data_IF_822438622880
#
_entry.id   IF_822438622880
#
_cell.length_a   1.000
_cell.length_b   1.000
_cell.length_c   1.000
_cell.angle_alpha   90.00
_cell.angle_beta   90.00
_cell.angle_gamma   90.00
#
_symmetry.space_group_name_H-M   'P 1'
#
loop_
_entity.id
_entity.type
_entity.pdbx_description
1 polymer ?
#
# COMPACT_ATOMS: atom_id res chain seq x y z
N UNK A 1 -16.77 -65.34 44.16
CA UNK A 1 -17.35 -64.84 45.24
C UNK A 1 -17.59 -63.38 44.86
N UNK A 2 -18.59 -62.78 45.44
CA UNK A 2 -19.57 -61.80 44.42
C UNK A 2 -19.34 -60.19 44.85
N UNK A 3 -20.13 -59.43 44.71
CA UNK A 3 -20.25 -57.93 44.93
C UNK A 3 -18.80 -57.05 45.17
N UNK A 4 -19.33 -55.69 44.51
CA UNK A 4 -20.59 -55.03 44.09
C UNK A 4 -20.08 -53.48 43.57
N UNK A 5 -20.75 -53.63 42.70
CA UNK A 5 -21.50 -51.72 42.27
C UNK A 5 -20.79 -50.24 42.91
N UNK A 6 -20.18 -49.26 41.70
CA UNK A 6 -20.86 -47.94 42.18
C UNK A 6 -20.43 -47.04 41.08
N UNK A 7 -21.56 -46.40 40.70
CA UNK A 7 -21.30 -45.11 39.66
C UNK A 7 -20.42 -44.00 39.59
N UNK A 8 -20.00 -43.46 38.72
CA UNK A 8 -19.38 -42.17 38.54
C UNK A 8 -20.35 -40.81 37.56
N UNK A 9 -20.81 -39.83 37.92
CA UNK A 9 -21.64 -39.01 36.98
C UNK A 9 -20.99 -37.78 35.98
N UNK A 10 -21.62 -37.90 34.89
CA UNK A 10 -20.94 -36.94 33.73
C UNK A 10 -21.78 -35.31 34.13
N UNK A 11 -20.93 -34.44 34.03
CA UNK A 11 -21.37 -33.44 34.18
C UNK A 11 -21.01 -32.89 33.25
N UNK A 12 -21.10 -32.49 31.78
CA UNK A 12 -20.70 -31.48 30.95
C UNK A 12 -21.55 -30.20 30.94
N UNK A 13 -20.71 -28.70 31.19
CA UNK A 13 -20.68 -28.24 31.34
C UNK A 13 -20.27 -27.06 30.04
N UNK A 14 -20.98 -27.12 28.50
CA UNK A 14 -20.20 -26.34 28.29
C UNK A 14 -20.33 -25.18 27.97
N UNK A 15 -19.41 -23.70 28.21
CA UNK A 15 -19.24 -22.51 28.22
C UNK A 15 -19.64 -21.82 26.50
N UNK A 16 -21.19 -21.52 26.28
CA UNK A 16 -21.28 -21.22 24.66
C UNK A 16 -19.80 -19.59 24.62
N UNK A 17 -19.34 -19.80 24.03
CA UNK A 17 -18.24 -18.39 23.13
C UNK A 17 -19.45 -17.56 21.91
N UNK A 18 -19.73 -16.16 22.24
CA UNK A 18 -21.12 -15.74 21.09
C UNK A 18 -20.06 -15.62 19.93
N UNK A 19 -20.81 -16.12 18.99
CA UNK A 19 -20.44 -15.78 17.45
C UNK A 19 -19.81 -14.60 17.11
N UNK A 20 -18.87 -14.56 16.50
CA UNK A 20 -17.73 -13.60 15.69
C UNK A 20 -18.90 -13.45 14.82
N UNK A 21 -19.03 -12.14 14.23
CA UNK A 21 -19.44 -11.89 13.04
C UNK A 21 -18.06 -12.11 11.82
N UNK A 22 -17.60 -12.95 11.23
CA UNK A 22 -16.60 -13.25 10.26
C UNK A 22 -16.95 -13.01 9.09
N UNK A 23 -16.52 -11.68 8.51
CA UNK A 23 -17.00 -11.38 7.19
C UNK A 23 -15.81 -12.32 6.19
N UNK A 24 -16.61 -13.54 6.31
CA UNK A 24 -16.14 -14.61 5.27
C UNK A 24 -15.79 -13.66 3.60
N UNK A 25 -14.82 -13.80 2.95
CA UNK A 25 -14.65 -14.07 1.71
C UNK A 25 -14.83 -15.03 1.04
N UNK A 26 -15.69 -15.43 0.05
CA UNK A 26 -16.07 -16.69 -0.39
C UNK A 26 -14.86 -17.50 -1.25
N UNK A 27 -14.13 -18.42 -0.81
CA UNK A 27 -13.06 -18.78 -2.04
C UNK A 27 -14.30 -19.58 -2.70
N UNK A 28 -14.12 -19.67 -4.52
CA UNK A 28 -14.20 -20.82 -5.16
C UNK A 28 -13.35 -21.68 -5.26
N UNK A 29 -14.28 -22.73 -5.12
CA UNK A 29 -13.72 -24.05 -5.38
C UNK A 29 -13.37 -24.31 -6.62
N UNK A 30 -12.35 -25.13 -8.03
CA UNK A 30 -12.24 -25.37 -8.62
C UNK A 30 -12.14 -26.56 -8.66
N UNK A 31 -13.22 -27.75 -9.42
CA UNK A 31 -13.05 -28.92 -9.77
C UNK A 31 -13.28 -29.30 -11.01
N UNK A 32 -12.06 -30.11 -11.57
CA UNK A 32 -11.72 -30.83 -13.19
C UNK A 32 -12.92 -31.70 -13.59
N UNK A 33 -13.53 -31.09 -14.34
CA UNK A 33 -14.22 -32.04 -14.89
C UNK A 33 -15.26 -32.15 -16.50
N UNK A 34 -14.03 -32.51 -17.48
CA UNK A 34 -14.69 -32.28 -18.85
C UNK A 34 -15.93 -33.46 -19.27
N UNK A 35 -17.36 -32.70 -19.81
CA UNK A 35 -18.14 -33.54 -19.97
C UNK A 35 -19.17 -32.46 -20.99
N UNK A 36 -18.73 -32.64 -22.48
CA UNK A 36 -19.69 -32.56 -23.61
C UNK A 36 -21.10 -31.95 -23.76
N UNK A 37 -21.47 -31.13 -24.90
CA UNK A 37 -22.91 -30.34 -24.78
C UNK A 37 -23.80 -30.93 -25.60
N UNK A 38 -24.95 -30.75 -25.20
CA UNK A 38 -26.13 -30.42 -25.86
C UNK A 38 -27.27 -29.45 -25.40
N UNK A 39 -27.98 -28.61 -26.15
CA UNK A 39 -29.09 -27.42 -25.64
C UNK A 39 -30.45 -27.86 -25.41
N UNK A 40 -31.02 -27.81 -24.88
CA UNK A 40 -33.02 -27.38 -24.92
C UNK A 40 -33.32 -26.46 -24.38
N UNK A 41 -34.74 -26.30 -24.74
CA UNK A 41 -35.32 -24.84 -24.11
C UNK A 41 -36.06 -25.26 -23.54
N UNK A 42 -37.29 -24.57 -22.95
CA UNK A 42 -38.55 -24.26 -22.53
C UNK A 42 -38.44 -23.96 -21.02
N UNK A 43 -39.23 -23.20 -20.33
CA UNK A 43 -40.10 -22.65 -19.44
C UNK A 43 -40.42 -22.84 -18.21
N UNK A 44 -40.82 -21.88 -17.55
CA UNK A 44 -41.92 -21.61 -16.15
C UNK A 44 -41.35 -21.24 -15.33
N UNK A 45 -41.81 -20.81 -13.82
CA UNK A 45 -42.63 -20.29 -13.95
C UNK A 45 -42.59 -18.59 -13.03
N UNK A 46 -43.05 -17.75 -13.25
CA UNK A 46 -43.14 -16.42 -12.33
C UNK A 46 -43.59 -16.87 -11.38
N UNK A 47 -42.94 -16.13 -9.78
CA UNK A 47 -43.89 -15.67 -8.99
C UNK A 47 -43.40 -14.44 -8.53
N UNK A 48 -44.31 -13.52 -8.39
CA UNK A 48 -44.10 -12.10 -8.01
C UNK A 48 -44.63 -11.67 -6.75
N UNK A 49 -43.17 -10.93 -6.23
CA UNK A 49 -43.74 -10.33 -4.75
C UNK A 49 -43.09 -8.97 -4.71
N UNK A 50 -44.25 -8.19 -4.93
CA UNK A 50 -44.29 -7.07 -4.34
C UNK A 50 -43.35 -6.30 -3.73
N UNK A 51 -43.14 -4.97 -4.15
CA UNK A 51 -41.93 -3.61 -3.87
C UNK A 51 -43.04 -3.20 -2.77
N UNK A 52 -43.39 -2.95 -1.66
CA UNK A 52 -43.75 -1.49 -0.95
C UNK A 52 -42.71 -0.45 -0.73
N UNK A 53 -43.52 0.84 -1.66
CA UNK A 53 -43.10 2.03 -1.81
C UNK A 53 -43.45 2.92 -0.61
N UNK A 54 -42.10 3.30 -0.19
CA UNK A 54 -41.38 4.21 0.77
C UNK A 54 -41.18 5.27 0.42
N UNK A 55 -41.79 6.54 0.61
CA UNK A 55 -41.50 7.87 0.16
C UNK A 55 -40.49 8.27 0.46
N UNK A 56 -39.59 9.13 -0.51
CA UNK A 56 -38.52 10.10 0.27
C UNK A 56 -38.67 10.89 0.11
N UNK A 57 -38.20 11.75 1.30
CA UNK A 57 -38.62 13.05 2.14
C UNK A 57 -37.51 14.51 1.16
N UNK A 58 -38.04 15.28 0.22
CA UNK A 58 -36.90 16.04 -0.49
C UNK A 58 -36.29 17.10 0.73
N UNK A 59 -35.25 17.34 0.26
CA UNK A 59 -34.14 17.90 0.42
C UNK A 59 -34.25 19.77 0.72
N UNK A 60 -34.49 20.59 1.43
CA UNK A 60 -34.41 22.03 0.87
C UNK A 60 -33.24 22.60 0.62
N UNK A 61 -33.43 23.60 -0.60
CA UNK A 61 -32.85 24.19 -0.46
C UNK A 61 -31.41 25.32 -0.45
N UNK A 62 -30.59 25.54 -0.51
CA UNK A 62 -30.00 26.53 0.17
C UNK A 62 -30.13 27.63 -0.11
N UNK A 63 -30.52 28.62 0.34
CA UNK A 63 -31.11 30.08 0.12
C UNK A 63 -28.52 31.01 0.00
N UNK A 64 -29.40 31.74 -1.08
CA UNK A 64 -27.97 32.35 -1.87
C UNK A 64 -28.19 33.67 -1.13
N UNK A 65 -26.92 34.08 -0.30
CA UNK A 65 -26.46 35.52 0.25
C UNK A 65 -26.11 36.60 -0.82
N UNK A 66 -26.38 37.59 -0.75
CA UNK A 66 -26.01 38.39 -1.56
C UNK A 66 -24.68 38.95 -1.61
N UNK A 67 -24.35 39.15 -2.13
CA UNK A 67 -23.07 40.44 -2.32
C UNK A 67 -23.23 42.02 -2.59
N UNK A 68 -23.03 42.44 -1.73
CA UNK A 68 -22.55 44.39 -1.85
C UNK A 68 -21.38 44.31 -1.45
N UNK A 69 -20.85 45.19 -2.81
CA UNK A 69 -19.59 45.92 -3.34
C UNK A 69 -19.64 47.27 -2.47
N UNK A 70 -18.62 47.67 -2.06
CA UNK A 70 -18.04 48.86 -1.25
C UNK A 70 -16.64 49.01 -0.84
N UNK A 71 -16.24 50.15 -1.38
CA UNK A 71 -15.06 50.15 -0.72
C UNK A 71 -15.03 51.55 -0.01
N UNK A 72 -14.31 51.22 1.18
CA UNK A 72 -13.47 52.78 1.49
C UNK A 72 -12.72 52.24 3.13
N UNK A 73 -11.61 52.42 2.85
CA UNK A 73 -10.48 52.55 4.16
C UNK A 73 -11.45 52.82 5.84
N UNK A 74 -10.69 51.69 6.58
CA UNK A 74 -10.78 52.27 7.69
C UNK A 74 -9.72 51.39 8.63
N UNK A 75 -9.06 52.30 9.77
CA UNK A 75 -7.44 52.20 9.91
C UNK A 75 -7.73 51.23 11.49
N UNK A 76 -6.74 50.45 11.56
CA UNK A 76 -6.28 49.77 12.83
C UNK A 76 -6.34 51.02 13.93
N UNK A 77 -7.13 50.71 14.35
CA UNK A 77 -7.02 50.92 15.81
C UNK A 77 -8.51 49.97 17.01
N UNK A 78 -9.04 50.37 16.32
CA UNK A 78 -10.11 49.18 16.95
C UNK A 78 -10.98 47.65 17.58
N UNK A 79 -10.14 46.88 17.57
CA UNK A 79 -9.74 45.73 17.84
C UNK A 79 -9.73 44.83 19.07
N UNK A 80 -8.70 45.63 19.84
CA UNK A 80 -7.96 45.71 20.69
C UNK A 80 -8.75 45.73 22.53
N UNK A 81 -10.36 46.56 21.94
CA UNK A 81 -10.79 46.66 23.43
C UNK A 81 -12.02 45.87 23.71
N UNK A 82 -12.29 45.17 22.65
CA UNK A 82 -13.74 44.08 22.62
C UNK A 82 -13.65 42.35 23.49
N UNK A 83 -12.16 42.49 23.38
CA UNK A 83 -11.58 41.22 24.29
C UNK A 83 -11.50 41.17 25.73
N UNK A 84 -11.29 42.24 26.71
CA UNK A 84 -11.20 42.39 27.60
C UNK A 84 -12.66 42.41 28.64
N UNK A 85 -13.80 42.49 28.41
CA UNK A 85 -14.38 42.02 29.00
C UNK A 85 -15.69 40.87 29.32
N UNK A 86 -15.90 40.18 28.13
CA UNK A 86 -15.75 38.34 28.36
C UNK A 86 -15.21 37.83 28.77
N UNK A 87 -14.09 38.35 29.65
CA UNK A 87 -12.72 37.54 30.79
C UNK A 87 -13.51 37.58 32.06
N UNK A 88 -14.44 38.19 32.47
CA UNK A 88 -14.77 38.10 33.78
C UNK A 88 -16.38 37.40 34.33
N UNK A 89 -17.24 36.30 33.50
CA UNK A 89 -17.99 36.50 33.89
C UNK A 89 -18.57 34.60 34.04
N UNK A 90 -16.93 34.10 33.58
CA UNK A 90 -16.42 32.88 33.44
C UNK A 90 -15.62 31.90 34.40
N UNK A 91 -15.86 32.27 35.53
CA UNK A 91 -15.38 31.44 36.78
C UNK A 91 -16.37 31.30 38.05
N UNK A 92 -17.06 29.82 37.71
CA UNK A 92 -17.56 29.19 39.09
C UNK A 92 -18.18 27.79 38.63
N UNK A 93 -17.69 27.01 38.07
CA UNK A 93 -17.63 25.60 38.42
C UNK A 93 -16.36 24.87 38.24
N UNK A 94 -15.79 24.65 39.35
CA UNK A 94 -14.62 23.73 38.91
C UNK A 94 -14.73 22.53 38.68
N UNK A 95 -14.84 22.40 37.22
CA UNK A 95 -14.61 20.33 37.22
C UNK A 95 -13.18 20.14 37.78
N UNK A 96 -13.26 19.65 38.97
CA UNK A 96 -11.83 19.12 39.40
C UNK A 96 -11.35 18.14 38.09
N UNK A 97 -10.08 18.76 38.27
CA UNK A 97 -8.48 18.33 36.88
C UNK A 97 -9.19 16.93 38.20
N UNK A 98 -9.13 15.66 37.37
CA UNK A 98 -8.68 14.18 37.45
C UNK A 98 -7.47 14.37 38.04
N UNK A 99 -7.11 13.90 39.30
CA UNK A 99 -5.51 13.68 39.50
C UNK A 99 -4.93 13.21 38.71
N UNK A 100 -4.06 13.05 38.31
CA UNK A 100 -2.75 12.43 37.57
C UNK A 100 -3.11 10.93 37.80
N UNK A 101 -4.05 10.29 36.88
CA UNK A 101 -4.08 8.66 36.74
C UNK A 101 -2.59 8.35 37.15
N UNK A 102 -1.91 7.73 38.08
CA UNK A 102 -1.17 7.21 38.85
C UNK A 102 -0.65 5.85 37.72
N UNK A 103 -0.22 6.02 36.25
CA UNK A 103 0.07 4.60 35.81
C UNK A 103 0.88 3.79 36.10
N UNK A 104 0.60 2.43 36.42
CA UNK A 104 1.90 1.63 36.53
C UNK A 104 3.13 1.88 35.97
N UNK A 105 3.91 1.82 36.56
CA UNK A 105 5.25 2.11 35.78
C UNK A 105 5.68 1.03 34.41
N UNK A 106 5.01 -0.15 34.53
CA UNK A 106 5.05 -1.19 33.73
C UNK A 106 4.32 -0.41 32.62
N UNK A 107 3.35 0.34 33.04
CA UNK A 107 2.02 0.47 31.43
C UNK A 107 2.84 2.39 31.17
N UNK A 108 3.23 3.30 32.31
CA UNK A 108 4.22 4.30 31.64
C UNK A 108 4.94 3.98 30.31
N UNK A 109 5.97 2.84 30.90
CA UNK A 109 6.90 2.16 30.05
C UNK A 109 6.12 1.76 28.61
N UNK A 110 5.55 1.22 28.61
CA UNK A 110 4.67 0.68 27.98
C UNK A 110 4.10 1.91 26.78
N UNK A 111 3.77 2.92 27.06
CA UNK A 111 3.23 4.24 26.47
C UNK A 111 4.28 5.10 25.93
N UNK A 112 5.72 5.16 26.13
CA UNK A 112 7.01 5.55 26.10
C UNK A 112 7.41 4.78 25.33
N UNK A 113 7.04 3.31 24.82
CA UNK A 113 7.45 2.48 23.51
C UNK A 113 6.37 3.25 22.36
N UNK A 114 5.28 2.54 22.61
CA UNK A 114 4.00 3.31 21.59
C UNK A 114 4.16 4.51 20.97
N UNK A 115 4.78 5.50 21.72
CA UNK A 115 4.80 7.07 21.18
C UNK A 115 6.48 7.09 20.60
N UNK A 116 7.10 6.47 20.95
CA UNK A 116 8.31 6.52 20.27
C UNK A 116 8.87 6.10 19.50
N UNK A 117 7.66 5.18 19.05
CA UNK A 117 7.58 3.83 17.28
C UNK A 117 6.97 5.02 16.70
N UNK A 118 6.51 5.84 16.66
CA UNK A 118 5.64 6.65 16.48
C UNK A 118 6.83 7.23 15.06
N UNK A 119 7.71 7.63 15.55
CA UNK A 119 9.05 8.81 14.84
C UNK A 119 9.36 7.56 13.93
N UNK A 120 9.32 6.12 14.12
CA UNK A 120 10.41 4.92 12.97
C UNK A 120 9.15 4.61 12.04
N UNK A 121 8.07 4.62 12.18
CA UNK A 121 7.04 3.31 12.01
C UNK A 121 6.52 4.17 10.30
N UNK A 122 6.42 2.86 9.23
CA UNK A 122 5.52 3.78 8.14
C UNK A 122 4.13 4.00 8.34
N UNK A 123 3.82 3.22 9.27
CA UNK A 123 2.22 3.62 9.23
C UNK A 123 1.39 3.60 10.83
N UNK A 124 2.13 3.39 11.82
CA UNK A 124 2.00 3.57 13.28
C UNK A 124 2.33 5.29 13.58
N UNK A 125 1.28 6.19 13.13
CA UNK A 125 1.77 7.51 13.47
C UNK A 125 0.19 8.02 13.87
N UNK A 126 0.80 9.38 14.45
CA UNK A 126 -0.42 10.41 14.30
C UNK A 126 -1.59 10.22 15.23
N UNK A 127 -1.14 9.16 16.31
CA UNK A 127 -1.72 8.63 17.84
C UNK A 127 -1.44 9.74 18.64
N UNK A 128 -2.52 10.74 19.59
CA UNK A 128 -1.83 11.47 20.45
C UNK A 128 -2.14 10.68 21.84
N UNK A 129 -1.16 11.32 22.85
CA UNK A 129 -0.82 10.56 24.13
C UNK A 129 -2.50 9.84 25.19
N UNK A 130 -3.52 10.33 25.29
CA UNK A 130 -4.16 10.06 25.49
C UNK A 130 -5.26 8.95 24.76
N UNK A 131 -5.24 8.86 23.09
CA UNK A 131 -5.28 7.39 22.32
C UNK A 131 -4.48 6.72 22.69
N UNK A 132 -2.95 6.73 22.49
CA UNK A 132 -1.98 5.53 23.35
C UNK A 132 -2.25 5.10 24.33
N UNK A 133 -2.70 6.14 25.57
CA UNK A 133 -3.18 5.53 26.66
C UNK A 133 -4.65 4.48 26.43
N UNK A 134 -5.66 4.34 25.98
CA UNK A 134 -6.79 3.74 25.42
C UNK A 134 -5.98 2.61 25.10
N UNK A 135 -5.40 2.62 23.81
CA UNK A 135 -5.04 1.42 22.94
C UNK A 135 -4.24 0.74 23.84
N UNK A 136 -3.04 1.07 24.79
CA UNK A 136 -2.18 0.44 25.69
C UNK A 136 -2.80 -0.45 26.61
N UNK A 137 -4.50 0.05 27.10
CA UNK A 137 -4.78 -0.79 28.17
C UNK A 137 -5.69 -2.49 27.24
N UNK A 138 -6.00 -2.20 25.95
CA UNK A 138 -6.48 -3.27 24.74
C UNK A 138 -5.40 -4.06 24.54
N UNK A 139 -3.73 -3.96 24.50
CA UNK A 139 -3.04 -4.46 24.07
C UNK A 139 -2.10 -5.62 25.21
N UNK A 140 -1.89 -6.41 24.61
CA UNK A 140 -0.73 -7.45 24.73
C UNK A 140 0.66 -7.44 24.57
N UNK A 141 1.46 -6.65 25.88
CA UNK A 141 3.31 -7.03 25.67
C UNK A 141 3.55 -7.63 25.49
N UNK A 142 3.94 -8.30 24.62
CA UNK A 142 5.20 -9.53 24.95
C UNK A 142 6.39 -8.93 24.84
N UNK A 143 7.67 -9.44 25.77
CA UNK A 143 8.55 -8.83 25.92
C UNK A 143 9.95 -10.02 25.78
N UNK A 144 10.82 -10.05 25.50
CA UNK A 144 12.44 -10.56 25.31
C UNK A 144 12.04 -12.12 24.72
N UNK A 145 11.54 -11.65 23.32
CA UNK A 145 12.21 -12.69 22.43
C UNK A 145 14.00 -12.88 22.20
N UNK A 146 14.27 -14.29 21.98
CA UNK A 146 15.83 -14.36 21.71
C UNK A 146 16.03 -14.90 20.60
N UNK A 147 17.13 -14.45 19.25
CA UNK A 147 17.34 -14.17 18.67
C UNK A 147 16.35 -16.17 17.87
N UNK A 148 16.32 -15.81 16.78
CA UNK A 148 15.56 -17.35 16.22
C UNK A 148 14.18 -17.86 16.48
N UNK A 149 13.78 -17.11 17.96
CA UNK A 149 12.71 -17.60 18.42
C UNK A 149 11.50 -17.12 17.17
N UNK A 150 10.22 -17.95 17.39
CA UNK A 150 9.20 -17.96 16.83
C UNK A 150 8.32 -16.57 17.73
N UNK A 151 8.09 -15.29 16.83
CA UNK A 151 7.05 -14.55 17.13
C UNK A 151 5.56 -15.02 16.55
N UNK A 152 5.40 -15.50 15.15
CA UNK A 152 4.09 -15.98 14.47
C UNK A 152 4.65 -16.69 14.00
N UNK A 153 4.05 -17.94 13.96
CA UNK A 153 4.22 -19.10 12.81
C UNK A 153 3.22 -19.07 11.85
N UNK A 154 3.82 -19.20 10.84
CA UNK A 154 3.29 -19.39 9.22
C UNK A 154 2.03 -20.87 9.56
N UNK A 155 0.84 -20.84 9.26
CA UNK A 155 -0.31 -21.71 9.15
C UNK A 155 -1.20 -21.93 10.80
N UNK A 156 -0.76 -21.45 11.44
CA UNK A 156 -1.41 -20.99 12.75
C UNK A 156 -2.29 -20.30 12.36
N UNK A 157 -3.82 -20.24 12.78
CA UNK A 157 -4.62 -19.59 12.92
C UNK A 157 -4.84 -18.47 13.79
N UNK A 158 -4.75 -17.09 12.61
CA UNK A 158 -4.51 -15.53 13.01
C UNK A 158 -5.42 -14.98 14.16
N UNK A 159 -5.06 -14.55 15.19
CA UNK A 159 -5.78 -13.99 16.37
C UNK A 159 -5.27 -12.50 16.48
N UNK A 160 -4.29 -12.28 16.20
CA UNK A 160 -3.53 -10.65 16.47
C UNK A 160 -2.97 -9.77 15.22
N UNK A 161 -2.77 -8.74 15.60
CA UNK A 161 -1.73 -7.95 14.77
C UNK A 161 -0.68 -7.70 15.79
N UNK A 162 0.78 -7.90 15.16
CA UNK A 162 1.77 -7.60 16.22
C UNK A 162 2.35 -6.30 15.72
N UNK A 163 3.25 -5.30 16.44
CA UNK A 163 3.55 -3.85 16.65
C UNK A 163 5.35 -4.06 17.08
N UNK A 164 6.35 -4.29 16.16
CA UNK A 164 7.48 -4.16 16.84
C UNK A 164 7.68 -3.07 17.33
N UNK A 165 8.30 -3.11 18.75
CA UNK A 165 8.68 -1.95 19.54
C UNK A 165 9.84 -1.88 19.85
N UNK A 166 11.13 -3.04 19.99
CA UNK A 166 12.18 -2.97 19.89
C UNK A 166 12.72 -4.29 19.46
N UNK A 167 13.72 -4.01 18.99
CA UNK A 167 14.72 -5.12 18.39
C UNK A 167 14.71 -5.39 16.81
N UNK A 168 14.72 -6.32 16.29
CA UNK A 168 14.92 -6.83 14.91
C UNK A 168 14.13 -8.47 14.90
N UNK A 169 12.83 -8.07 13.61
CA UNK A 169 12.73 -9.06 13.48
C UNK A 169 12.87 -9.98 11.81
N UNK A 170 12.40 -11.10 11.18
CA UNK A 170 12.47 -11.13 10.11
C UNK A 170 11.35 -11.89 9.36
N UNK A 171 10.93 -11.83 8.06
CA UNK A 171 9.50 -12.45 8.12
C UNK A 171 9.74 -13.84 6.56
N UNK A 172 9.55 -14.52 7.25
CA UNK A 172 9.73 -16.03 6.21
C UNK A 172 7.92 -16.41 5.86
N UNK A 173 8.05 -16.30 4.43
CA UNK A 173 7.22 -16.76 3.81
C UNK A 173 6.98 -18.17 3.24
N UNK A 174 5.97 -19.00 3.86
CA UNK A 174 5.83 -20.49 3.02
C UNK A 174 5.79 -20.32 1.56
N UNK A 175 6.85 -21.17 0.77
CA UNK A 175 5.93 -21.21 -0.52
C UNK A 175 5.23 -22.74 -0.71
N UNK A 176 5.08 -22.54 -2.01
CA UNK A 176 3.79 -23.77 -2.33
C UNK A 176 4.82 -25.35 -2.43
N UNK A 177 5.95 -25.41 -2.21
CA UNK A 177 7.08 -26.69 -2.41
C UNK A 177 7.15 -26.94 -0.75
N UNK A 178 6.68 -26.29 0.42
CA UNK A 178 6.82 -26.02 1.79
C UNK A 178 8.14 -25.22 1.89
N UNK A 179 9.28 -24.42 0.81
CA UNK A 179 10.12 -24.03 1.39
C UNK A 179 9.88 -22.74 2.28
N UNK A 180 10.55 -22.05 3.12
CA UNK A 180 10.38 -20.46 3.76
C UNK A 180 11.45 -19.98 2.91
N UNK A 181 10.76 -19.05 2.45
CA UNK A 181 11.24 -17.73 1.57
C UNK A 181 11.69 -16.50 2.40
N UNK A 182 13.41 -15.61 2.87
CA UNK A 182 13.06 -14.38 3.55
C UNK A 182 12.73 -13.53 2.60
N UNK A 183 11.43 -12.97 3.41
CA UNK A 183 10.78 -11.71 2.23
C UNK A 183 11.37 -10.29 2.56
N UNK A 184 11.41 -10.45 3.70
CA UNK A 184 11.61 -9.08 4.44
C UNK A 184 12.46 -9.14 5.87
N UNK A 185 13.58 -7.48 6.41
CA UNK A 185 13.63 -8.05 7.77
C UNK A 185 12.55 -6.50 8.41
N UNK A 186 12.07 -6.60 9.47
CA UNK A 186 11.25 -6.19 10.12
C UNK A 186 11.76 -5.31 10.85
N UNK A 187 11.87 -3.89 11.20
CA UNK A 187 12.16 -2.43 11.89
C UNK A 187 11.45 -2.38 12.97
N UNK A 188 11.75 -1.76 13.80
CA UNK A 188 10.65 -1.04 15.17
C UNK A 188 9.94 -0.06 14.48
N UNK A 189 8.66 -0.22 14.80
CA UNK A 189 7.41 0.26 14.12
C UNK A 189 6.96 -0.67 12.88
N UNK A 190 7.27 -1.34 12.62
CA UNK A 190 6.95 -2.53 11.79
C UNK A 190 5.42 -3.27 12.16
N UNK A 191 4.52 -3.03 11.48
CA UNK A 191 3.32 -3.71 11.56
C UNK A 191 3.16 -5.29 10.97
N UNK A 192 2.70 -5.95 11.76
CA UNK A 192 2.76 -7.72 10.85
C UNK A 192 1.36 -8.28 10.82
N UNK A 193 0.95 -9.46 10.29
CA UNK A 193 -0.41 -10.07 11.10
C UNK A 193 -1.70 -9.55 10.77
N UNK A 194 -1.60 -8.13 10.24
CA UNK A 194 -2.55 -7.01 9.73
C UNK A 194 -3.42 -7.44 8.44
N UNK A 195 -3.11 -8.50 7.64
CA UNK A 195 -3.61 -9.05 6.60
C UNK A 195 -4.98 -10.21 7.22
N UNK A 196 -4.14 -10.81 8.06
CA UNK A 196 -4.80 -12.14 8.49
C UNK A 196 -6.10 -11.34 9.37
N UNK A 197 -6.26 -9.89 9.27
CA UNK A 197 -7.44 -9.76 10.24
C UNK A 197 -8.95 -9.85 9.55
N UNK A 198 -8.23 -9.20 7.85
CA UNK A 198 -9.50 -9.12 6.76
C UNK A 198 -9.73 -10.31 5.90
N UNK A 199 -8.01 -10.92 5.44
CA UNK A 199 -8.83 -12.19 4.95
C UNK A 199 -9.12 -13.32 5.81
N UNK A 200 -9.29 -13.47 7.37
CA UNK A 200 -9.41 -14.53 8.05
C UNK A 200 -8.40 -15.29 7.56
N UNK A 201 -8.59 -16.85 8.71
CA UNK A 201 -7.95 -17.79 8.41
C UNK A 201 -6.42 -17.61 9.25
N UNK A 202 -5.55 -18.14 8.67
CA UNK A 202 -4.23 -18.47 8.84
C UNK A 202 -2.46 -17.45 8.80
N UNK A 203 -1.75 -17.31 9.36
CA UNK A 203 -0.88 -16.48 9.61
C UNK A 203 -0.66 -17.04 8.15
N UNK A 204 0.28 -16.30 7.65
CA UNK A 204 0.76 -16.84 5.58
C UNK A 204 2.26 -16.63 5.65
N UNK A 205 3.31 -16.45 6.94
CA UNK A 205 4.37 -16.40 7.10
C UNK A 205 5.18 -16.15 8.81
N UNK A 206 6.10 -16.90 8.78
CA UNK A 206 6.63 -17.08 10.17
C UNK A 206 7.54 -15.49 10.63
N UNK A 207 7.44 -15.42 11.88
CA UNK A 207 8.16 -14.61 12.03
C UNK A 207 8.96 -14.18 13.19
N UNK A 208 10.33 -14.23 12.67
CA UNK A 208 11.93 -14.82 13.38
C UNK A 208 12.07 -13.72 14.30
N UNK A 209 12.60 -13.58 15.29
CA UNK A 209 13.07 -12.36 16.27
C UNK A 209 14.69 -12.39 15.57
N UNK A 210 15.69 -11.64 15.18
CA UNK A 210 16.62 -11.44 14.76
C UNK A 210 17.60 -10.95 15.79
N UNK A 211 17.08 -10.33 16.69
CA UNK A 211 18.21 -10.40 17.64
C UNK A 211 17.49 -10.38 19.42
N UNK A 212 18.59 -10.70 20.52
CA UNK A 212 17.48 -10.95 21.35
C UNK A 212 16.95 -9.64 22.57
N UNK A 213 16.20 -9.61 23.40
CA UNK A 213 15.39 -8.87 23.76
C UNK A 213 14.25 -8.06 22.97
N UNK A 214 14.18 -8.75 21.49
CA UNK A 214 12.91 -8.48 20.97
C UNK A 214 11.48 -8.50 21.46
N UNK A 215 10.83 -7.30 20.98
CA UNK A 215 9.84 -7.04 22.22
C UNK A 215 8.59 -6.66 21.20
N UNK A 216 7.32 -7.50 21.12
CA UNK A 216 5.79 -6.37 20.52
C UNK A 216 4.73 -6.29 21.17
N UNK A 217 4.49 -5.31 20.31
CA UNK A 217 2.55 -5.59 21.05
C UNK A 217 1.86 -6.41 20.36
N UNK A 218 1.00 -6.81 20.81
CA UNK A 218 -0.39 -7.65 20.42
C UNK A 218 -1.68 -7.47 20.23
N UNK A 219 -1.90 -6.83 19.22
CA UNK A 219 -3.68 -6.18 19.03
C UNK A 219 -3.97 -7.86 18.79
N UNK A 220 -4.90 -8.41 19.72
CA UNK A 220 -5.82 -9.28 19.78
C UNK A 220 -7.09 -9.13 19.09
N UNK A 221 -7.27 -10.04 17.99
CA UNK A 221 -8.81 -9.38 17.06
C UNK A 221 -10.04 -9.20 18.33
N UNK A 222 -9.96 -9.94 19.19
CA UNK A 222 -11.62 -8.93 20.27
C UNK A 222 -11.41 -7.99 21.00
N UNK A 223 -9.80 -7.23 21.18
CA UNK A 223 -9.66 -6.63 21.64
C UNK A 223 -9.35 -5.45 20.76
N UNK A 224 -9.79 -5.25 19.50
CA UNK A 224 -9.55 -4.02 18.47
C UNK A 224 -11.15 -4.36 17.84
N UNK A 225 -12.41 -5.02 18.21
CA UNK A 225 -13.07 -5.12 17.60
C UNK A 225 -13.80 -4.49 19.40
N UNK A 226 -13.55 -4.48 20.59
CA UNK A 226 -13.85 -4.04 21.87
C UNK A 226 -13.18 -2.33 21.55
N UNK A 227 -12.05 -2.30 21.28
CA UNK A 227 -11.71 -0.90 20.84
C UNK A 227 -12.26 0.09 19.86
N UNK A 228 -13.17 -0.36 18.89
CA UNK A 228 -13.87 -0.21 17.98
C UNK A 228 -15.45 0.16 18.67
N UNK A 229 -15.79 -0.74 19.29
CA UNK A 229 -17.20 -0.53 20.02
C UNK A 229 -17.17 0.37 21.14
N UNK A 230 -16.41 0.79 21.80
CA UNK A 230 -16.21 1.59 22.83
C UNK A 230 -15.70 2.87 22.42
N UNK A 231 -14.54 2.88 21.65
CA UNK A 231 -14.36 4.28 21.20
C UNK A 231 -14.32 4.44 19.73
N UNK A 232 -15.38 4.73 18.74
CA UNK A 232 -15.73 4.28 17.19
C UNK A 232 -14.42 5.30 16.49
N UNK A 233 -14.25 6.19 17.09
CA UNK A 233 -13.43 7.23 16.08
C UNK A 233 -11.77 6.60 16.52
N UNK A 234 -11.15 6.19 17.29
CA UNK A 234 -10.27 5.70 17.36
C UNK A 234 -9.73 4.13 17.12
N UNK A 235 -11.16 3.75 17.10
CA UNK A 235 -10.97 2.02 16.23
C UNK A 235 -10.81 2.58 14.69
N UNK A 236 -11.77 3.04 14.53
CA UNK A 236 -11.82 3.45 12.89
C UNK A 236 -10.05 4.16 12.49
N UNK A 237 -9.63 4.96 13.45
CA UNK A 237 -8.01 5.30 12.56
C UNK A 237 -7.33 4.19 13.05
N UNK A 238 -7.35 3.39 13.74
CA UNK A 238 -6.26 1.96 14.22
C UNK A 238 -6.82 0.80 13.01
N UNK A 239 -7.91 0.71 12.62
CA UNK A 239 -8.37 0.02 11.29
C UNK A 239 -7.60 0.74 9.88
N UNK A 240 -7.61 1.94 9.93
CA UNK A 240 -7.29 2.86 8.75
C UNK A 240 -5.55 2.77 8.53
N UNK A 241 -5.35 2.46 9.65
CA UNK A 241 -3.41 2.24 10.13
C UNK A 241 -2.95 0.77 9.73
N UNK A 242 -4.29 -0.20 9.72
CA UNK A 242 -3.76 -1.47 9.73
C UNK A 242 -4.49 -1.92 7.93
N UNK A 243 -5.23 -1.07 7.84
CA UNK A 243 -6.09 -1.27 5.92
C UNK A 243 -4.50 -0.75 5.06
N UNK A 244 -3.64 0.20 5.47
CA UNK A 244 -2.73 0.91 4.90
C UNK A 244 -1.93 0.02 5.00
N UNK A 245 -1.12 -0.68 5.60
CA UNK A 245 -0.18 -1.49 6.04
C UNK A 245 -0.30 -2.68 5.24
N UNK A 246 -1.45 -3.35 5.26
CA UNK A 246 -2.18 -4.54 4.88
C UNK A 246 -2.08 -4.09 2.89
N UNK A 247 -2.42 -2.80 2.14
CA UNK A 247 -2.38 -2.48 1.07
C UNK A 247 -1.25 -2.45 0.38
N UNK A 248 -0.07 -1.76 1.37
CA UNK A 248 1.59 -1.36 0.58
C UNK A 248 1.86 -3.21 0.41
N UNK A 249 1.74 -3.88 1.46
CA UNK A 249 2.54 -5.25 1.93
C UNK A 249 2.07 -6.30 1.20
N UNK A 250 0.46 -6.58 0.65
CA UNK A 250 0.03 -7.13 -0.76
C UNK A 250 0.62 -6.88 -1.73
N UNK A 251 0.46 -5.92 -2.48
CA UNK A 251 1.49 -5.32 -3.22
C UNK A 251 2.75 -5.88 -3.90
N UNK A 252 3.49 -5.54 -2.64
CA UNK A 252 4.98 -5.60 -2.23
C UNK A 252 5.05 -7.34 -2.35
N UNK A 253 4.06 -7.99 -2.09
CA UNK A 253 4.16 -9.61 -1.79
C UNK A 253 3.67 -9.68 -3.31
N UNK A 254 2.88 -9.22 -4.00
CA UNK A 254 2.35 -9.69 -5.37
C UNK A 254 3.76 -9.36 -6.44
N UNK A 255 4.50 -8.46 -6.19
CA UNK A 255 5.77 -8.62 -7.01
C UNK A 255 7.02 -9.42 -6.69
N UNK A 256 6.91 -10.01 -5.63
CA UNK A 256 7.92 -10.86 -5.31
C UNK A 256 7.43 -12.53 -5.55
N UNK A 257 6.17 -12.56 -5.93
CA UNK A 257 5.84 -13.48 -7.13
C UNK A 257 5.47 -13.31 -8.54
N UNK A 258 5.63 -12.19 -9.25
CA UNK A 258 5.85 -12.24 -10.79
C UNK A 258 7.10 -12.24 -10.82
N UNK A 259 7.01 -12.52 -12.31
CA UNK A 259 8.58 -11.99 -12.97
C UNK A 259 8.86 -10.75 -13.00
N UNK A 260 10.27 -10.58 -12.88
CA UNK A 260 10.76 -9.30 -12.61
C UNK A 260 11.73 -9.07 -14.15
N UNK A 261 11.40 -8.01 -14.81
CA UNK A 261 11.92 -7.25 -15.71
C UNK A 261 13.25 -7.70 -15.62
N UNK A 262 13.75 -8.38 -17.31
CA UNK A 262 15.76 -8.68 -17.24
C UNK A 262 16.18 -7.43 -17.81
N UNK A 263 15.68 -6.86 -17.49
CA UNK A 263 16.46 -5.36 -18.44
C UNK A 263 17.67 -5.16 -18.64
N UNK A 264 18.35 -5.58 -17.13
CA UNK A 264 20.06 -5.15 -17.28
C UNK A 264 20.75 -6.41 -18.10
N UNK A 265 19.91 -7.57 -18.40
CA UNK A 265 20.12 -8.67 -18.92
C UNK A 265 21.32 -7.53 -20.53
N UNK A 266 20.68 -6.76 -21.22
CA UNK A 266 20.71 -6.19 -22.14
C UNK A 266 22.03 -4.83 -21.80
N UNK A 267 22.07 -4.16 -20.81
CA UNK A 267 22.87 -2.93 -20.42
C UNK A 267 24.54 -3.47 -20.85
N UNK A 268 24.71 -2.46 -21.68
CA UNK A 268 26.22 -2.04 -21.80
C UNK A 268 26.47 -0.93 -21.78
N UNK A 269 28.11 -0.60 -21.14
CA UNK A 269 28.62 0.43 -20.68
C UNK A 269 29.00 1.34 -22.05
N UNK A 270 28.39 2.59 -21.29
CA UNK A 270 28.37 3.56 -22.49
C UNK A 270 28.86 4.56 -21.63
N UNK A 271 29.91 5.83 -22.29
CA UNK A 271 30.37 7.06 -22.04
C UNK A 271 29.39 8.06 -21.72
N UNK A 272 29.16 9.13 -20.59
CA UNK A 272 28.14 9.93 -20.93
C UNK A 272 27.85 11.01 -21.58
N UNK A 273 29.24 10.93 -22.40
CA UNK A 273 29.31 12.15 -23.54
C UNK A 273 27.97 11.26 -24.88
N UNK A 274 29.17 10.15 -24.85
CA UNK A 274 28.06 9.58 -26.51
C UNK A 274 26.46 9.13 -25.87
N UNK A 275 25.86 8.68 -24.68
CA UNK A 275 24.96 9.01 -24.24
C UNK A 275 23.80 10.42 -23.92
N UNK A 276 24.68 11.44 -24.08
CA UNK A 276 24.53 12.66 -23.90
C UNK A 276 23.65 12.94 -25.52
N UNK A 277 24.66 12.88 -26.51
CA UNK A 277 25.16 12.56 -27.87
C UNK A 277 23.26 12.14 -28.48
N UNK A 278 23.07 10.56 -28.32
CA UNK A 278 21.78 10.14 -28.79
C UNK A 278 20.80 10.26 -27.56
N UNK A 279 20.70 11.02 -26.58
CA UNK A 279 19.72 11.77 -26.11
C UNK A 279 19.17 13.21 -26.38
N UNK A 280 20.05 13.61 -27.17
CA UNK A 280 19.87 15.14 -27.96
C UNK A 280 19.20 14.47 -29.34
N UNK A 281 19.79 13.83 -29.64
CA UNK A 281 19.27 13.05 -31.37
C UNK A 281 17.89 12.59 -30.69
N UNK A 282 17.36 12.43 -30.71
CA UNK A 282 16.14 11.45 -29.80
C UNK A 282 15.26 12.44 -29.32
N UNK A 283 15.68 13.25 -28.72
CA UNK A 283 15.09 14.76 -28.98
C UNK A 283 14.43 15.58 -29.68
N UNK A 284 15.57 15.33 -30.98
CA UNK A 284 15.08 16.08 -32.28
C UNK A 284 14.10 15.28 -32.71
N UNK A 285 14.38 14.19 -32.93
CA UNK A 285 13.24 13.61 -33.65
C UNK A 285 11.95 14.25 -33.24
N UNK A 286 11.69 14.28 -31.89
CA UNK A 286 10.37 14.20 -31.57
C UNK A 286 10.27 15.69 -30.83
N UNK A 287 10.24 16.98 -31.64
CA UNK A 287 10.39 17.80 -30.32
C UNK A 287 8.71 18.37 -29.78
N UNK A 288 7.70 17.67 -29.97
CA UNK A 288 6.74 18.10 -29.69
C UNK A 288 5.68 16.36 -29.01
N UNK A 289 6.41 15.45 -29.26
CA UNK A 289 6.23 14.49 -28.85
C UNK A 289 8.06 13.79 -28.05
N UNK A 290 8.20 12.50 -27.34
CA UNK A 290 9.36 12.78 -26.84
C UNK A 290 9.61 12.83 -25.33
N UNK A 291 10.73 13.81 -24.88
CA UNK A 291 10.63 14.28 -23.89
C UNK A 291 10.21 16.13 -23.66
N UNK A 292 9.36 16.66 -24.80
CA UNK A 292 8.89 17.59 -25.26
C UNK A 292 9.80 18.74 -24.78
N UNK A 293 8.87 20.01 -24.95
CA UNK A 293 9.59 21.75 -25.36
C UNK A 293 10.84 21.93 -24.24
N UNK A 294 9.95 21.75 -22.66
CA UNK A 294 10.63 21.84 -21.61
C UNK A 294 11.73 21.69 -21.22
N UNK A 295 12.45 20.00 -22.12
CA UNK A 295 13.26 19.57 -21.69
C UNK A 295 14.51 20.38 -22.21
N UNK A 296 15.75 21.19 -22.35
CA UNK A 296 16.75 22.10 -22.48
C UNK A 296 18.45 20.68 -22.51
N UNK A 297 19.52 21.07 -23.01
CA UNK A 297 20.71 20.68 -23.38
C UNK A 297 21.00 20.27 -22.02
N UNK A 298 21.38 20.94 -21.00
CA UNK A 298 21.27 21.03 -19.32
C UNK A 298 20.31 19.84 -19.17
N UNK A 299 19.64 19.66 -19.04
CA UNK A 299 18.53 18.88 -18.49
C UNK A 299 18.84 17.01 -19.18
N UNK A 300 19.39 17.45 -20.40
CA UNK A 300 19.84 15.67 -20.77
C UNK A 300 20.96 15.67 -20.23
N UNK A 301 21.86 16.39 -20.74
CA UNK A 301 22.91 16.35 -20.15
C UNK A 301 22.75 15.59 -18.43
N UNK A 302 22.34 16.86 -17.33
CA UNK A 302 22.04 15.42 -15.92
C UNK A 302 21.30 14.67 -16.31
N UNK A 303 20.38 14.00 -17.02
CA UNK A 303 20.07 12.66 -17.14
C UNK A 303 20.75 11.65 -17.76
N UNK A 304 21.87 12.40 -18.79
CA UNK A 304 23.00 11.03 -18.97
C UNK A 304 23.72 10.57 -18.30
N UNK A 305 24.05 11.14 -16.71
CA UNK A 305 24.68 10.79 -15.32
C UNK A 305 24.04 9.88 -14.80
N UNK A 306 22.25 9.50 -14.87
CA UNK A 306 21.84 8.98 -14.14
C UNK A 306 20.87 7.60 -14.89
N UNK A 307 21.19 7.96 -16.22
CA UNK A 307 20.56 6.65 -17.46
C UNK A 307 21.33 5.04 -17.38
N UNK A 308 21.12 4.42 -17.49
CA UNK A 308 21.34 2.96 -17.91
C UNK A 308 21.05 2.92 -19.17
N UNK A 309 21.91 2.73 -20.52
CA UNK A 309 22.43 2.10 -21.70
C UNK A 309 22.21 0.73 -21.60
N UNK A 310 21.56 0.57 -22.73
CA UNK A 310 20.67 -0.69 -23.09
C UNK A 310 20.57 -1.12 -24.75
N UNK A 311 20.68 -2.50 -25.37
CA UNK A 311 20.80 -2.60 -26.85
C UNK A 311 20.22 -3.93 -27.03
N UNK A 312 19.04 -3.83 -27.36
CA UNK A 312 18.51 -5.11 -27.80
C UNK A 312 18.48 -5.25 -29.27
N UNK A 313 18.72 -6.45 -29.56
CA UNK A 313 18.54 -7.47 -30.85
C UNK A 313 17.25 -7.38 -31.22
N UNK A 314 16.63 -7.32 -32.58
CA UNK A 314 15.36 -7.93 -32.88
C UNK A 314 15.01 -8.78 -32.71
N UNK A 315 13.60 -8.94 -32.63
CA UNK A 315 12.83 -10.00 -31.84
C UNK A 315 13.04 -9.98 -30.27
N UNK A 316 13.41 -9.69 -29.74
CA UNK A 316 14.17 -9.76 -28.38
C UNK A 316 12.67 -9.06 -27.20
N UNK A 317 13.09 -9.22 -26.51
CA UNK A 317 11.54 -9.03 -25.38
C UNK A 317 11.97 -7.44 -24.69
N UNK A 318 11.48 -6.49 -24.47
CA UNK A 318 11.88 -5.37 -23.36
C UNK A 318 11.60 -5.63 -22.07
N UNK A 319 10.00 -6.00 -22.08
CA UNK A 319 9.19 -6.97 -21.13
C UNK A 319 8.02 -7.52 -21.66
N UNK A 320 7.05 -7.79 -20.75
CA UNK A 320 5.91 -8.65 -20.97
C UNK A 320 4.88 -8.32 -20.14
N UNK A 321 3.74 -8.64 -20.89
CA UNK A 321 2.60 -8.35 -19.60
C UNK A 321 2.37 -9.35 -18.36
N UNK A 322 1.80 -8.46 -17.41
CA UNK A 322 2.04 -9.38 -15.46
C UNK A 322 3.29 -9.16 -15.11
N UNK A 323 4.51 -8.78 -16.13
CA UNK A 323 5.83 -8.29 -15.45
C UNK A 323 5.40 -7.39 -14.09
N UNK A 324 6.09 -7.51 -13.34
CA UNK A 324 6.77 -6.14 -12.24
C UNK A 324 7.24 -5.07 -13.10
N UNK A 325 6.55 -4.62 -13.19
CA UNK A 325 6.89 -2.69 -13.39
C UNK A 325 8.10 -2.34 -12.74
N UNK A 326 9.82 -2.18 -13.15
CA UNK A 326 10.29 -1.43 -12.39
C UNK A 326 11.17 -0.28 -13.11
N UNK A 327 10.93 -0.35 -14.71
CA UNK A 327 11.78 1.12 -14.96
C UNK A 327 11.01 1.91 -16.00
N UNK A 328 11.51 2.98 -16.40
CA UNK A 328 10.79 3.72 -17.26
C UNK A 328 12.21 4.16 -18.36
N UNK A 329 11.64 3.82 -19.47
CA UNK A 329 12.76 3.57 -20.84
C UNK A 329 12.31 4.99 -21.75
N UNK A 330 13.50 5.21 -22.19
CA UNK A 330 13.48 6.23 -23.49
C UNK A 330 14.21 5.72 -24.26
N UNK A 331 13.29 5.69 -25.63
CA UNK A 331 13.59 5.13 -27.02
C UNK A 331 14.92 5.79 -27.41
N UNK A 332 16.06 5.68 -27.74
CA UNK A 332 17.26 6.41 -28.25
C UNK A 332 17.07 6.11 -29.95
N UNK A 333 17.04 5.33 -30.51
CA UNK A 333 17.26 4.56 -31.78
C UNK A 333 16.40 3.17 -32.42
N UNK A 334 16.14 3.17 -33.32
CA UNK A 334 15.37 1.66 -33.18
C UNK A 334 13.40 1.68 -33.41
N UNK A 335 12.96 0.65 -33.30
CA UNK A 335 11.31 0.83 -33.56
C UNK A 335 11.06 -0.59 -32.68
N UNK A 336 10.08 -0.60 -31.43
CA UNK A 336 9.49 -1.01 -30.82
C UNK A 336 8.02 -1.05 -31.36
N UNK A 337 7.69 -2.64 -30.59
CA UNK A 337 6.82 -3.11 -31.40
C UNK A 337 5.41 -3.88 -29.81
N UNK A 338 4.22 -3.04 -29.75
CA UNK A 338 3.94 -4.05 -29.10
C UNK A 338 2.95 -4.88 -29.15
N UNK A 339 2.98 -6.07 -28.88
CA UNK A 339 2.11 -7.78 -29.15
C UNK A 339 1.14 -7.96 -27.92
N UNK A 340 0.17 -8.41 -28.70
CA UNK A 340 -0.79 -8.88 -27.43
C UNK A 340 -0.16 -10.35 -26.76
N UNK A 341 -0.11 -10.38 -25.70
CA UNK A 341 0.39 -11.59 -24.75
C UNK A 341 1.37 -12.32 -25.55
N UNK A 342 1.99 -12.43 -26.32
CA UNK A 342 3.95 -13.02 -26.41
C UNK A 342 4.29 -12.85 -27.68
N UNK A 343 5.72 -13.22 -27.81
CA UNK A 343 5.70 -13.17 -29.35
C UNK A 343 5.53 -12.90 -30.90
N UNK A 344 4.70 -13.71 -30.85
CA UNK A 344 3.99 -14.12 -31.71
C UNK A 344 2.70 -13.43 -31.52
N UNK A 345 2.06 -12.46 -30.55
CA UNK A 345 0.96 -12.26 -30.75
C UNK A 345 0.52 -11.25 -31.80
N UNK A 346 -0.81 -10.65 -31.71
CA UNK A 346 -1.33 -9.59 -32.53
C UNK A 346 -0.28 -8.03 -32.60
N UNK A 347 -0.24 -8.02 -33.01
CA UNK A 347 0.37 -6.46 -33.34
C UNK A 347 -0.74 -5.34 -32.37
N UNK A 348 -0.50 -4.45 -31.97
CA UNK A 348 -1.30 -3.50 -31.50
C UNK A 348 -0.56 -1.97 -31.63
N UNK A 349 0.30 -1.76 -31.72
CA UNK A 349 0.91 -0.47 -32.19
C UNK A 349 2.97 -0.14 -32.11
N UNK A 350 3.31 0.51 -32.55
CA UNK A 350 4.30 0.74 -32.70
C UNK A 350 5.02 2.20 -31.74
N UNK A 351 6.43 1.78 -31.18
CA UNK A 351 7.05 3.05 -30.55
C UNK A 351 8.64 3.27 -31.14
N UNK A 352 8.59 4.85 -31.39
CA UNK A 352 10.35 5.34 -32.11
C UNK A 352 11.01 5.97 -31.06
N UNK A 353 12.30 6.46 -31.94
CA UNK A 353 13.10 7.44 -30.83
C UNK A 353 12.50 8.71 -30.61
N UNK A 354 12.90 9.05 -29.04
CA UNK A 354 12.21 9.81 -28.65
C UNK A 354 11.36 9.71 -27.81
N UNK A 355 10.68 8.24 -27.64
CA UNK A 355 9.21 8.14 -26.99
C UNK A 355 9.97 7.88 -25.10
N UNK A 356 8.68 8.43 -24.57
CA UNK A 356 8.99 7.35 -23.52
C UNK A 356 8.26 6.22 -23.01
N UNK A 357 8.07 4.97 -23.20
CA UNK A 357 7.56 4.02 -22.89
C UNK A 357 7.80 3.62 -21.20
N UNK A 358 6.48 2.34 -20.73
CA UNK A 358 6.20 2.36 -19.64
C UNK A 358 6.34 3.14 -18.54
N UNK A 359 5.91 4.44 -18.73
CA UNK A 359 5.52 5.57 -17.45
C UNK A 359 3.84 5.21 -17.30
N UNK A 360 2.95 4.76 -17.58
CA UNK A 360 1.93 4.37 -17.25
C UNK A 360 1.98 3.13 -16.28
N UNK A 361 2.67 2.38 -15.96
CA UNK A 361 2.58 1.52 -14.78
C UNK A 361 3.16 2.47 -13.74
N UNK A 362 4.08 3.56 -13.85
CA UNK A 362 4.89 4.41 -12.96
C UNK A 362 3.47 5.52 -12.28
N UNK A 363 2.70 5.80 -13.00
CA UNK A 363 1.66 7.05 -12.76
C UNK A 363 0.97 6.39 -12.04
N UNK A 364 -0.13 5.05 -12.73
CA UNK A 364 -0.74 4.08 -11.80
C UNK A 364 -0.52 3.76 -10.29
N UNK A 365 1.09 3.70 -10.37
CA UNK A 365 2.20 3.14 -8.67
C UNK A 365 1.35 3.84 -7.57
N UNK A 366 0.15 4.25 -7.47
CA UNK A 366 -0.41 5.59 -6.52
C UNK A 366 0.12 4.83 -4.99
N UNK A 367 0.25 3.36 -4.60
CA UNK A 367 0.60 3.43 -3.56
C UNK A 367 0.83 1.98 -3.50
N UNK A 368 0.90 1.15 -4.67
CA UNK A 368 1.40 -0.36 -4.99
C UNK A 368 2.56 -0.39 -6.72
N UNK A 369 3.62 -1.50 -6.44
CA UNK A 369 3.84 -1.23 -8.16
C UNK A 369 2.75 -1.80 -8.63
N UNK A 370 2.90 -1.66 -9.61
CA UNK A 370 2.04 -1.62 -11.21
C UNK A 370 3.11 -2.85 -12.17
N UNK A 371 2.46 -3.67 -12.52
CA UNK A 371 2.45 -4.73 -13.82
C UNK A 371 2.49 -4.00 -15.16
N UNK A 372 2.74 -4.83 -16.14
CA UNK A 372 3.44 -4.02 -17.29
C UNK A 372 1.67 -4.52 -17.87
N UNK A 373 1.26 -3.64 -18.81
CA UNK A 373 -0.18 -4.14 -19.14
C UNK A 373 -0.52 -4.77 -20.48
N UNK A 374 1.00 -4.36 -21.30
CA UNK A 374 1.23 -5.25 -22.57
C UNK A 374 2.32 -5.82 -22.69
N UNK A 375 3.11 -6.68 -23.64
CA UNK A 375 4.33 -7.01 -24.16
C UNK A 375 4.48 -5.99 -24.76
N UNK A 376 5.97 -5.61 -24.90
CA UNK A 376 6.73 -4.64 -25.81
C UNK A 376 8.19 -5.65 -26.47
N UNK A 377 8.33 -5.46 -27.69
CA UNK A 377 9.65 -6.44 -28.41
C UNK A 377 10.16 -5.15 -29.13
N UNK A 378 11.51 -5.40 -29.32
CA UNK A 378 12.20 -4.93 -30.38
C UNK A 378 11.86 -5.58 -32.06
N UNK A 379 11.48 -4.13 -32.50
CA UNK A 379 11.32 -4.52 -34.16
C UNK A 379 12.55 -4.53 -34.85
N UNK A 380 13.52 -4.11 -34.60
CA UNK A 380 14.69 -4.06 -35.18
C UNK A 380 16.03 -3.81 -34.08
N UNK A 381 16.65 -4.04 -34.42
CA UNK A 381 18.17 -3.20 -33.39
C UNK A 381 17.71 -2.04 -32.62
N UNK A 382 17.50 -2.16 -31.72
CA UNK A 382 17.05 -0.77 -30.77
C UNK A 382 18.27 -0.34 -29.65
N UNK A 383 18.14 0.63 -29.50
CA UNK A 383 18.83 1.39 -28.53
C UNK A 383 18.44 2.33 -27.51
N UNK A 384 18.54 2.20 -26.31
CA UNK A 384 17.49 2.75 -25.34
C UNK A 384 18.61 3.14 -23.97
N UNK A 385 17.74 3.92 -23.43
CA UNK A 385 18.27 4.31 -22.14
C UNK A 385 17.17 4.28 -20.98
N UNK A 386 17.21 3.82 -20.05
CA UNK A 386 16.38 3.74 -18.77
C UNK A 386 17.04 4.23 -17.51
N UNK A 387 16.04 4.24 -16.63
CA UNK A 387 16.09 4.30 -15.17
C UNK A 387 15.00 3.51 -14.29
N UNK A 388 15.58 2.87 -12.82
CA UNK A 388 14.21 2.56 -12.34
C UNK A 388 13.67 3.47 -11.38
N UNK A 389 12.77 3.13 -11.01
CA UNK A 389 11.91 3.62 -10.48
C UNK A 389 12.34 4.52 -8.74
N UNK A 390 12.97 3.77 -8.13
CA UNK A 390 14.02 3.81 -7.23
C UNK A 390 14.73 4.88 -7.32
N UNK A 391 15.56 4.94 -8.56
CA UNK A 391 16.38 5.85 -8.98
C UNK A 391 15.81 7.02 -9.53
N UNK A 392 14.62 7.01 -9.93
CA UNK A 392 13.88 8.16 -10.00
C UNK A 392 14.01 9.18 -8.85
N UNK A 393 13.44 8.61 -7.39
CA UNK A 393 12.85 8.81 -6.36
C UNK A 393 14.49 9.90 -5.45
N UNK A 394 15.36 8.98 -5.64
CA UNK A 394 16.86 9.88 -5.59
C UNK A 394 17.76 10.55 -6.22
N UNK A 395 17.16 10.34 -7.60
CA UNK A 395 17.45 11.51 -8.64
C UNK A 395 16.56 13.06 -8.36
N UNK A 396 15.63 12.75 -7.98
CA UNK A 396 14.38 13.97 -7.23
C UNK A 396 14.96 14.47 -5.89
N UNK A 397 15.48 13.86 -5.47
CA UNK A 397 16.20 14.85 -4.20
C UNK A 397 17.42 15.28 -4.77
N UNK A 398 18.29 14.77 -5.72
CA UNK A 398 19.69 15.76 -6.26
C UNK A 398 19.51 16.49 -7.14
N UNK A 399 18.19 16.46 -7.86
CA UNK A 399 18.05 17.37 -9.34
C UNK A 399 15.77 17.82 -9.83
N UNK A 400 15.98 17.83 -8.31
CA UNK A 400 14.44 18.29 -8.74
C UNK A 400 13.35 18.92 -9.44
N UNK A 401 14.03 19.93 -9.95
CA UNK A 401 13.43 20.84 -11.55
C UNK A 401 13.78 19.54 -12.94
N UNK A 402 14.26 18.92 -12.75
CA UNK A 402 14.74 18.06 -13.84
C UNK A 402 13.84 16.65 -13.84
N UNK A 403 13.86 16.15 -12.56
CA UNK A 403 12.70 15.35 -12.07
C UNK A 403 11.38 15.75 -12.65
N UNK A 404 11.02 17.07 -12.12
CA UNK A 404 9.61 17.16 -11.89
C UNK A 404 9.67 17.82 -13.50
N UNK A 405 10.07 17.95 -14.14
CA UNK A 405 9.65 17.89 -15.93
C UNK A 405 9.65 16.37 -16.53
N UNK A 406 10.46 15.81 -16.06
CA UNK A 406 9.94 14.08 -16.26
C UNK A 406 8.64 14.06 -16.02
N UNK A 407 8.95 14.18 -14.62
CA UNK A 407 7.43 13.32 -13.92
C UNK A 407 5.86 14.49 -14.80
N UNK A 408 6.12 15.19 -15.04
CA UNK A 408 5.11 16.52 -16.04
C UNK A 408 4.96 16.03 -17.05
N UNK A 409 6.16 15.40 -17.94
CA UNK A 409 5.93 14.63 -19.39
C UNK A 409 5.71 13.29 -19.14
N UNK A 410 6.14 12.52 -18.10
CA UNK A 410 5.15 11.10 -18.03
C UNK A 410 3.60 11.40 -17.91
N UNK A 411 3.09 12.68 -16.99
CA UNK A 411 1.96 12.99 -16.93
C UNK A 411 0.82 13.12 -18.38
N UNK A 412 1.75 13.96 -19.38
CA UNK A 412 1.25 14.07 -20.36
C UNK A 412 1.25 13.07 -21.15
N UNK A 413 2.10 12.16 -21.74
CA UNK A 413 2.11 10.87 -22.11
C UNK A 413 1.02 9.96 -21.86
N UNK A 414 0.39 9.77 -20.65
CA UNK A 414 -0.38 9.18 -19.95
C UNK A 414 -1.90 9.68 -20.17
N UNK A 415 -2.05 10.98 -20.29
CA UNK A 415 -3.37 11.63 -20.64
C UNK A 415 -4.09 11.45 -21.87
N UNK A 416 -5.03 10.51 -21.94
CA UNK A 416 -5.64 10.39 -23.50
C UNK A 416 -5.92 11.81 -24.07
N UNK A 417 -4.98 12.12 -25.35
CA UNK A 417 -4.86 13.10 -26.14
C UNK A 417 -6.63 13.80 -26.41
N UNK A 418 -7.20 14.44 -25.87
CA UNK A 418 -8.34 15.27 -26.06
C UNK A 418 -8.51 14.97 -27.25
#
# INVERSE_FOLDING_TARGET
MAEGEQKGAEGDDALQVPDVILLRGGKSEADDGEVVATPCEDRLDRDELIVEDTKEEPCALLEEVPVSTGDEDLTFSGVQQTLQENTTSLQRKGKAVPPPILLDPQVEQFLDLLEAVQGNSRFWRGFQRDELQIIAQKLQLVRRFTSGQHIVNAGQLADHVALLLCGTASIHARMNDGQSVHMASMRVGTLVGELSLYDGGYHSAHILAESDNTTVALFKFPSICELYLKNPKLGLKLLRTFTNAAVVKLNERKLLMHAKEQVLSFSVPIANAKLLHLLCEAQAVLTSSGFGKAFKKVDLEILSRHLTFLTYPNDAPIFLAGETAGHIFIVLSGRLEVREGNAAGKFVTMHGAGELIGSEAFMESTMAASQRATCLFAASEVTMACFSFQQLMKFNALSPITALKLLSRMGQVCSPAH
#
